data_IF_052687972783
#
_entry.id   IF_052687972783
#
_cell.length_a   1.000
_cell.length_b   1.000
_cell.length_c   1.000
_cell.angle_alpha   90.00
_cell.angle_beta   90.00
_cell.angle_gamma   90.00
#
_symmetry.space_group_name_H-M   'P 1'
#
loop_
_entity.id
_entity.type
_entity.pdbx_description
1 polymer ?
#
# COMPACT_ATOMS: atom_id res chain seq x y z
N UNK A 1 9.87 6.56 13.71
CA UNK A 1 9.06 7.10 13.20
C UNK A 1 7.74 6.74 13.88
N UNK A 2 6.78 6.88 14.44
CA UNK A 2 5.63 6.68 15.09
C UNK A 2 4.32 7.58 14.57
N UNK A 3 3.26 6.69 14.25
CA UNK A 3 2.00 7.09 13.26
C UNK A 3 1.16 6.49 14.69
N UNK A 4 -0.38 7.67 15.16
CA UNK A 4 -0.59 7.22 16.30
C UNK A 4 -2.22 6.36 15.48
N UNK A 5 -2.76 5.52 16.23
CA UNK A 5 -3.78 4.52 15.83
C UNK A 5 -4.93 5.46 14.68
N UNK A 6 -5.17 6.70 15.33
CA UNK A 6 -6.02 7.55 14.81
C UNK A 6 -6.14 7.75 12.92
N UNK A 7 -4.47 8.11 13.45
CA UNK A 7 -3.98 8.71 11.87
C UNK A 7 -3.83 7.21 11.16
N UNK A 8 -3.37 6.27 11.23
CA UNK A 8 -3.67 5.24 10.57
C UNK A 8 -4.86 4.67 10.36
N UNK A 9 -6.20 5.02 10.79
CA UNK A 9 -7.50 4.44 11.12
C UNK A 9 -8.18 5.00 9.90
N UNK A 10 -8.13 6.41 10.28
CA UNK A 10 -8.21 7.57 8.96
C UNK A 10 -8.23 7.45 8.24
N UNK A 11 -6.33 7.15 7.58
CA UNK A 11 -6.33 6.80 6.05
C UNK A 11 -6.84 4.81 5.72
N UNK A 12 -6.79 4.09 6.43
CA UNK A 12 -7.62 3.11 6.43
C UNK A 12 -9.08 2.94 5.72
N UNK A 13 -9.65 3.94 6.45
CA UNK A 13 -10.99 3.82 6.20
C UNK A 13 -11.38 4.46 5.10
N UNK A 14 -10.56 5.44 4.58
CA UNK A 14 -10.95 6.68 3.60
C UNK A 14 -10.47 5.94 2.10
N UNK A 15 -9.24 5.00 2.06
CA UNK A 15 -8.40 4.30 0.99
C UNK A 15 -9.70 3.37 0.15
N UNK A 16 -9.71 3.67 -1.08
CA UNK A 16 -10.24 3.05 -2.13
C UNK A 16 -9.79 2.03 -3.27
N UNK A 17 -9.21 2.40 -3.82
CA UNK A 17 -8.20 1.71 -4.82
C UNK A 17 -6.99 2.14 -4.39
N UNK A 18 -5.87 0.90 -4.65
CA UNK A 18 -4.74 0.96 -4.28
C UNK A 18 -3.72 0.14 -5.14
N UNK A 19 -3.13 1.50 -5.42
CA UNK A 19 -2.11 0.50 -6.51
C UNK A 19 -0.71 -0.45 -5.92
N UNK A 20 -0.61 -1.53 -5.89
CA UNK A 20 0.37 -2.58 -5.11
C UNK A 20 1.97 -2.34 -6.18
N UNK A 21 2.64 -1.42 -5.64
CA UNK A 21 4.22 -1.69 -6.60
C UNK A 21 4.56 -3.12 -6.22
N UNK A 22 5.46 -3.82 -6.90
CA UNK A 22 6.70 -4.91 -6.81
C UNK A 22 5.20 -6.17 -6.11
N UNK A 23 4.48 -6.29 -6.81
CA UNK A 23 3.22 -7.64 -6.24
C UNK A 23 4.32 -8.57 -7.10
N UNK A 24 4.37 -9.92 -5.92
CA UNK A 24 4.89 -11.12 -6.89
C UNK A 24 3.72 -11.96 -6.96
N UNK A 25 3.81 -12.88 -8.60
CA UNK A 25 2.77 -14.34 -8.65
C UNK A 25 2.85 -15.06 -7.49
N UNK A 26 3.74 -15.26 -6.30
CA UNK A 26 4.02 -16.41 -5.77
C UNK A 26 3.16 -15.97 -4.57
N UNK A 27 2.34 -16.47 -3.81
CA UNK A 27 1.81 -16.56 -3.14
C UNK A 27 1.84 -16.61 -1.67
N UNK A 28 3.45 -17.24 -1.85
CA UNK A 28 3.99 -17.40 -0.40
C UNK A 28 4.97 -15.94 -0.03
N UNK A 29 4.76 -14.94 -1.23
CA UNK A 29 5.95 -13.84 -1.12
C UNK A 29 4.76 -12.85 -0.43
N UNK A 30 5.32 -12.24 0.86
CA UNK A 30 4.41 -10.89 1.59
C UNK A 30 3.77 -10.07 0.60
N UNK A 31 4.32 -9.56 -0.58
CA UNK A 31 3.72 -8.96 -1.74
C UNK A 31 2.51 -9.01 -2.03
N UNK A 32 2.38 -10.64 -2.30
CA UNK A 32 1.28 -11.42 -3.27
C UNK A 32 0.28 -11.21 -1.78
N UNK A 33 0.76 -12.35 -0.44
CA UNK A 33 -0.70 -12.48 0.45
C UNK A 33 -0.95 -10.95 1.23
N UNK A 34 -0.15 -9.99 1.36
CA UNK A 34 -0.77 -9.04 1.80
C UNK A 34 -1.86 -8.07 0.85
N UNK A 35 -1.61 -7.89 -0.70
CA UNK A 35 -2.53 -7.30 -1.94
C UNK A 35 -3.71 -8.33 -2.04
N UNK A 36 -3.86 -9.41 -1.31
CA UNK A 36 -4.94 -10.97 -1.26
C UNK A 36 -5.71 -10.02 -0.49
N UNK A 37 -5.09 -9.98 0.68
CA UNK A 37 -5.71 -9.61 1.84
C UNK A 37 -6.44 -8.58 1.45
N UNK A 38 -5.47 -6.61 1.26
CA UNK A 38 -6.46 -5.81 1.49
C UNK A 38 -7.54 -6.36 0.06
N UNK A 39 -7.13 -6.79 -0.88
CA UNK A 39 -8.78 -6.84 -2.09
C UNK A 39 -9.64 -7.60 -1.28
N UNK A 40 -9.59 -8.81 -0.48
CA UNK A 40 -11.08 -8.97 0.22
C UNK A 40 -11.25 -8.54 1.37
N UNK A 41 -10.86 -7.60 1.90
CA UNK A 41 -11.24 -6.41 3.18
C UNK A 41 -11.82 -5.17 2.06
N UNK A 42 -12.23 -5.18 0.66
CA UNK A 42 -12.84 -4.41 -0.09
C UNK A 42 -12.36 -3.28 -0.44
N UNK A 43 -11.17 -3.29 -0.56
CA UNK A 43 -10.23 -2.13 -1.41
C UNK A 43 -9.88 -3.12 -2.83
N UNK A 44 -10.54 -2.07 -3.68
CA UNK A 44 -9.80 -2.34 -4.93
C UNK A 44 -8.09 -2.36 -5.35
N UNK A 45 -7.70 -3.45 -5.38
CA UNK A 45 -6.10 -3.55 -5.37
C UNK A 45 -5.51 -4.07 -6.85
N UNK A 46 -4.92 -2.73 -7.44
CA UNK A 46 -4.24 -2.89 -9.11
C UNK A 46 -2.66 -3.23 -8.63
N UNK A 47 -2.21 -4.36 -9.17
CA UNK A 47 -0.83 -4.97 -9.20
C UNK A 47 -0.12 -4.68 -10.32
N UNK A 48 1.14 -4.03 -9.94
CA UNK A 48 1.92 -2.93 -10.83
C UNK A 48 3.38 -3.91 -10.55
N UNK A 49 3.79 -4.63 -11.65
CA UNK A 49 5.00 -5.35 -11.97
C UNK A 49 4.83 -5.41 -13.26
N UNK A 50 6.59 -4.68 -14.05
CA UNK A 50 6.43 -4.92 -15.44
C UNK A 50 6.82 -6.42 -15.32
N UNK A 51 7.17 -6.99 -14.76
CA UNK A 51 7.79 -8.49 -15.13
C UNK A 51 6.48 -9.52 -15.36
N UNK A 52 5.69 -9.08 -14.75
CA UNK A 52 4.32 -9.95 -14.95
C UNK A 52 2.85 -8.75 -15.48
N UNK A 53 3.77 -7.80 -16.31
CA UNK A 53 2.44 -7.35 -16.82
C UNK A 53 1.45 -7.45 -18.18
N UNK A 54 0.54 -8.06 -18.10
CA UNK A 54 -0.83 -8.64 -18.77
C UNK A 54 -1.59 -9.86 -17.92
N UNK A 55 -0.45 -10.11 -17.18
CA UNK A 55 -1.26 -11.20 -16.40
C UNK A 55 -2.49 -10.83 -15.00
N UNK A 56 -3.10 -11.89 -14.46
CA UNK A 56 -4.19 -11.30 -13.56
C UNK A 56 -4.02 -11.44 -12.61
N UNK A 57 -4.05 -10.47 -11.23
CA UNK A 57 -4.56 -11.37 -10.14
C UNK A 57 -5.19 -10.30 -9.60
N UNK A 58 -6.03 -10.52 -8.40
CA UNK A 58 -6.97 -10.17 -7.95
C UNK A 58 -8.56 -9.92 -8.66
N UNK A 59 -8.38 -10.15 -9.58
CA UNK A 59 -9.33 -9.58 -10.61
C UNK A 59 -9.16 -8.26 -11.38
N UNK A 60 -7.60 -7.89 -11.24
CA UNK A 60 -7.40 -6.56 -11.80
C UNK A 60 -5.87 -7.36 -13.18
N UNK A 61 -6.34 -6.38 -13.83
CA UNK A 61 -4.67 -6.71 -14.47
C UNK A 61 -4.12 -5.83 -14.44
N UNK A 62 -2.42 -7.15 -14.41
CA UNK A 62 -1.24 -6.37 -14.00
C UNK A 62 -0.48 -4.96 -14.57
N UNK A 63 -0.68 -4.13 -14.00
CA UNK A 63 0.04 -2.62 -15.37
C UNK A 63 1.65 -2.92 -14.88
N UNK A 64 2.46 -2.79 -15.82
CA UNK A 64 3.95 -2.76 -16.01
C UNK A 64 4.49 -1.34 -15.31
N UNK A 65 3.40 -0.56 -14.50
CA UNK A 65 4.25 0.77 -13.87
C UNK A 65 2.87 1.23 -13.60
N UNK A 66 3.15 2.35 -13.06
CA UNK A 66 2.04 3.62 -12.67
C UNK A 66 1.47 3.70 -13.43
N UNK A 67 2.36 4.97 -14.30
CA UNK A 67 1.56 5.67 -15.68
C UNK A 67 0.76 4.41 -16.52
N UNK A 68 0.73 3.61 -16.25
CA UNK A 68 -0.04 2.71 -17.05
C UNK A 68 -1.21 2.34 -17.04
N UNK A 69 -1.68 2.50 -15.69
CA UNK A 69 -2.98 2.41 -15.01
C UNK A 69 -3.91 2.73 -15.72
N UNK A 70 -5.00 2.15 -16.57
CA UNK A 70 -6.16 3.34 -17.39
C UNK A 70 -7.21 4.31 -16.69
N UNK A 71 -7.24 3.61 -15.30
CA UNK A 71 -8.10 4.79 -14.58
C UNK A 71 -7.41 5.29 -13.57
N UNK A 72 -5.78 5.74 -13.49
CA UNK A 72 -5.09 6.09 -12.62
C UNK A 72 -5.97 7.52 -12.15
N UNK A 73 -6.52 8.23 -12.16
CA UNK A 73 -7.67 9.23 -11.25
C UNK A 73 -8.11 8.38 -10.46
N UNK A 74 -8.38 7.34 -10.39
CA UNK A 74 -9.22 6.39 -9.09
C UNK A 74 -8.30 5.98 -7.88
N UNK A 75 -6.76 5.93 -8.60
CA UNK A 75 -5.90 5.70 -7.39
C UNK A 75 -5.61 6.48 -6.10
N UNK A 76 -5.76 6.36 -5.09
CA UNK A 76 -5.61 7.01 -4.05
C UNK A 76 -4.75 6.95 -2.88
N UNK A 77 -3.99 5.64 -3.13
CA UNK A 77 -2.93 4.78 -2.09
C UNK A 77 -2.18 4.18 -3.08
N UNK A 78 -0.98 4.13 -2.79
CA UNK A 78 0.22 3.39 -3.33
C UNK A 78 1.46 2.82 -2.00
N UNK A 79 0.96 1.42 -2.27
CA UNK A 79 1.36 0.59 -1.52
C UNK A 79 2.74 0.10 -2.16
N UNK A 80 3.98 0.44 -1.56
CA UNK A 80 5.42 0.11 -1.95
C UNK A 80 5.85 -1.29 -1.83
N UNK A 81 6.43 -2.39 -2.15
CA UNK A 81 7.04 -3.70 -1.99
C UNK A 81 8.55 -3.42 -2.62
N UNK A 82 8.89 -2.32 -3.21
CA UNK A 82 10.52 -2.13 -3.49
C UNK A 82 11.24 -1.57 -2.70
N UNK A 83 12.86 -2.71 -2.76
CA UNK A 83 13.71 -1.27 -1.82
C UNK A 83 13.68 -0.72 -1.86
N UNK A 84 14.15 -0.04 -0.46
CA UNK A 84 14.18 2.08 -0.14
C UNK A 84 14.86 2.53 -1.76
N UNK A 85 15.91 2.15 -2.34
CA UNK A 85 16.66 2.86 -3.53
C UNK A 85 15.47 3.00 -4.28
N UNK A 86 14.76 1.77 -4.52
CA UNK A 86 13.99 2.64 -6.03
C UNK A 86 12.43 3.45 -5.24
N UNK A 87 12.45 3.78 -4.17
CA UNK A 87 10.81 4.84 -3.52
C UNK A 87 11.25 5.53 -4.39
N UNK A 88 12.05 6.76 -4.41
CA UNK A 88 12.18 7.93 -5.29
C UNK A 88 11.69 8.29 -6.65
N UNK A 89 11.92 7.01 -7.59
CA UNK A 89 11.67 7.26 -8.71
C UNK A 89 9.72 6.55 -8.74
N UNK A 90 9.78 5.62 -7.81
CA UNK A 90 8.38 5.29 -7.55
C UNK A 90 7.18 6.54 -6.89
N UNK A 91 8.10 7.21 -6.29
CA UNK A 91 6.88 8.56 -5.83
C UNK A 91 7.31 9.21 -6.88
N UNK A 92 7.95 9.73 -7.99
CA UNK A 92 7.81 10.62 -8.73
C UNK A 92 6.78 10.40 -9.76
N UNK A 93 6.66 9.15 -9.91
CA UNK A 93 6.02 8.63 -11.03
C UNK A 93 4.25 8.75 -10.59
N UNK A 94 4.52 8.34 -9.28
CA UNK A 94 3.02 8.43 -8.49
C UNK A 94 2.18 10.03 -8.55
N UNK A 95 3.37 11.04 -7.63
CA UNK A 95 2.69 12.74 -8.35
C UNK A 95 2.44 12.63 -9.27
N UNK A 96 3.38 12.37 -10.51
CA UNK A 96 2.90 13.05 -12.07
C UNK A 96 1.57 12.36 -12.69
N UNK A 97 1.71 10.92 -12.49
CA UNK A 97 0.30 9.73 -13.10
C UNK A 97 -0.92 9.77 -12.25
N UNK A 98 -0.50 9.81 -11.13
CA UNK A 98 -2.04 9.57 -9.96
C UNK A 98 -2.44 10.71 -9.47
N UNK A 99 -3.45 11.93 -10.80
CA UNK A 99 -3.89 12.97 -9.78
C UNK A 99 -4.72 12.59 -8.46
N UNK A 100 -5.47 11.71 -8.19
CA UNK A 100 -6.33 11.54 -6.55
C UNK A 100 -5.67 10.86 -6.05
N UNK A 101 -4.36 11.06 -5.60
CA UNK A 101 -3.52 10.33 -5.25
C UNK A 101 -3.81 10.87 -3.60
N UNK A 102 -3.64 10.14 -2.07
CA UNK A 102 -3.93 11.21 -0.91
C UNK A 102 -2.63 10.11 -0.60
N UNK A 103 -2.61 9.12 -0.43
CA UNK A 103 -1.48 8.40 0.79
C UNK A 103 -0.34 7.11 -0.23
N UNK A 104 0.98 7.23 0.09
CA UNK A 104 1.86 6.91 -0.18
C UNK A 104 2.22 5.59 1.20
N UNK A 105 2.42 4.39 0.83
CA UNK A 105 2.84 3.84 2.08
C UNK A 105 3.75 2.76 1.65
N UNK A 106 5.11 3.00 2.61
CA UNK A 106 6.07 1.94 1.89
C UNK A 106 6.25 0.87 2.87
N UNK A 107 6.06 -0.18 2.92
CA UNK A 107 6.43 -1.97 3.68
C UNK A 107 7.00 -1.59 4.69
N UNK A 108 7.06 -2.73 5.36
CA UNK A 108 8.06 -3.21 6.75
C UNK A 108 9.48 -3.17 5.93
N UNK A 109 10.32 -2.37 6.04
CA UNK A 109 11.95 -2.42 5.31
C UNK A 109 12.34 -1.40 4.56
N UNK A 110 11.20 -0.80 4.09
CA UNK A 110 11.19 0.29 2.94
C UNK A 110 11.09 1.67 3.47
N UNK A 111 11.78 2.34 3.10
CA UNK A 111 12.50 3.88 4.03
C UNK A 111 12.98 4.89 3.37
N UNK A 112 12.64 6.23 2.89
CA UNK A 112 12.92 7.11 2.26
C UNK A 112 12.96 8.26 2.26
N UNK A 113 13.50 9.10 3.40
CA UNK A 113 13.35 10.59 3.77
C UNK A 113 13.05 11.43 2.87
N UNK A 114 13.69 11.47 2.18
CA UNK A 114 13.94 12.37 1.15
C UNK A 114 12.48 12.42 0.14
N UNK A 115 12.59 10.86 -0.41
CA UNK A 115 11.21 10.39 -1.07
C UNK A 115 9.53 10.97 -0.57
N UNK A 116 9.79 10.70 0.82
CA UNK A 116 8.58 10.96 1.79
C UNK A 116 8.17 12.90 2.15
N UNK A 117 9.50 13.62 2.03
CA UNK A 117 9.10 15.09 1.84
C UNK A 117 8.89 14.98 0.42
N UNK A 118 9.34 14.65 -0.35
CA UNK A 118 8.72 15.44 -1.68
C UNK A 118 6.95 15.17 -1.84
N UNK A 119 6.67 13.82 -1.90
CA UNK A 119 5.35 13.25 -1.37
C UNK A 119 4.55 14.49 -0.56
N UNK A 120 5.00 14.74 1.00
CA UNK A 120 4.43 15.40 1.91
C UNK A 120 4.35 16.85 1.56
N UNK A 121 5.43 17.44 0.75
CA UNK A 121 5.87 18.72 0.37
C UNK A 121 4.19 19.29 -0.74
N UNK A 122 3.78 17.92 -1.83
CA UNK A 122 2.10 17.92 -2.76
C UNK A 122 1.13 17.58 -1.68
N UNK A 123 1.08 17.66 -0.49
CA UNK A 123 -0.21 17.28 0.24
C UNK A 123 -0.35 15.59 0.15
N UNK A 124 0.72 14.48 -0.33
CA UNK A 124 0.33 13.37 0.13
C UNK A 124 0.61 13.02 1.53
N UNK A 125 0.03 12.24 2.16
CA UNK A 125 0.46 11.62 3.74
C UNK A 125 1.40 9.98 3.15
N UNK A 126 2.44 10.47 4.04
CA UNK A 126 3.41 8.93 3.51
C UNK A 126 3.81 8.17 5.11
N UNK A 127 3.70 7.02 5.11
CA UNK A 127 3.40 5.82 6.02
C UNK A 127 5.01 5.28 5.40
N UNK A 128 5.85 5.11 6.54
CA UNK A 128 7.01 4.27 6.45
C UNK A 128 7.35 2.57 7.10
N UNK A 129 7.62 1.78 6.31
CA UNK A 129 8.29 0.89 7.21
C UNK A 129 7.22 0.42 8.35
N UNK A 130 5.83 0.08 7.50
CA UNK A 130 4.61 -0.41 8.40
C UNK A 130 4.43 -1.10 7.29
N UNK A 131 3.43 -2.53 7.40
CA UNK A 131 2.99 -3.40 6.88
C UNK A 131 1.00 -3.01 7.18
N UNK A 132 0.42 -2.55 5.58
CA UNK A 132 -0.83 -2.38 5.88
C UNK A 132 -1.84 -3.50 6.29
N UNK A 133 -1.39 -4.37 5.69
CA UNK A 133 -2.02 -5.92 6.02
C UNK A 133 -2.26 -5.95 8.05
N UNK A 134 -1.04 -5.69 8.29
CA UNK A 134 -1.34 -5.92 10.03
C UNK A 134 -1.56 -4.92 10.61
N UNK A 135 -1.43 -3.85 10.35
CA UNK A 135 -1.87 -2.24 10.70
C UNK A 135 -3.86 -2.74 10.50
N UNK A 136 -4.01 -2.91 9.38
CA UNK A 136 -5.85 -3.25 9.11
C UNK A 136 -6.14 -4.18 10.23
N UNK A 137 -5.48 -5.09 10.83
CA UNK A 137 -5.75 -6.87 11.55
C UNK A 137 -6.23 -6.28 13.17
N UNK A 138 -4.85 -5.27 12.86
CA UNK A 138 -4.89 -4.79 14.25
C UNK A 138 -6.03 -3.89 14.42
N UNK A 139 -5.83 -2.65 13.58
CA UNK A 139 -6.92 -1.35 13.93
C UNK A 139 -9.07 -2.34 13.50
N UNK A 140 -8.77 -3.09 12.48
CA UNK A 140 -10.45 -3.53 12.37
C UNK A 140 -10.50 -5.24 12.29
N UNK A 141 -9.59 -5.86 12.94
CA UNK A 141 -9.73 -7.41 12.47
C UNK A 141 -10.46 -8.03 13.81
N UNK A 142 -10.84 -9.62 13.58
CA UNK A 142 -11.41 -10.18 14.44
C UNK A 142 -10.81 -10.25 16.08
N UNK A 143 -9.97 -9.97 15.98
CA UNK A 143 -9.44 -10.04 17.57
C UNK A 143 -9.68 -9.00 18.26
N UNK A 144 -9.66 -7.55 17.34
CA UNK A 144 -9.95 -6.55 18.08
C UNK A 144 -11.43 -6.31 18.31
N UNK A 145 -12.06 -7.19 17.55
CA UNK A 145 -13.73 -7.09 17.95
C UNK A 145 -14.26 -8.34 18.96
N UNK A 146 -13.14 -8.90 19.38
CA UNK A 146 -13.42 -10.06 20.53
C UNK A 146 -12.71 -9.41 21.64
N UNK A 147 -12.87 -7.91 21.88
CA UNK A 147 -11.77 -7.70 23.20
C UNK A 147 -10.69 -7.43 23.14
N UNK A 148 -9.93 -8.66 22.21
CA UNK A 148 -8.40 -8.88 22.44
C UNK A 148 -7.09 -8.24 21.77
N UNK A 149 -7.55 -6.81 21.92
CA UNK A 149 -7.10 -5.68 21.89
C UNK A 149 -5.60 -5.30 21.90
N UNK A 150 -4.86 -6.34 21.86
CA UNK A 150 -3.21 -5.82 22.09
C UNK A 150 -2.26 -5.41 20.99
N UNK A 151 -1.31 -4.69 20.91
CA UNK A 151 -0.65 -4.47 19.80
C UNK A 151 0.36 -5.87 19.22
N UNK A 152 0.59 -6.36 20.91
CA UNK A 152 1.27 -7.55 20.92
C UNK A 152 0.83 -8.50 20.05
N UNK A 153 -0.29 -8.52 19.80
CA UNK A 153 -0.62 -9.91 19.37
C UNK A 153 -1.03 -9.61 17.74
N UNK A 154 -1.16 -8.71 17.69
CA UNK A 154 -1.73 -7.88 16.20
C UNK A 154 -0.35 -7.72 15.13
N UNK A 155 0.75 -7.44 15.80
CA UNK A 155 1.91 -7.26 15.39
C UNK A 155 2.92 -8.39 14.75
N UNK A 156 2.13 -9.49 15.20
CA UNK A 156 3.02 -11.09 14.85
C UNK A 156 2.28 -11.88 13.93
N UNK A 157 0.73 -11.11 13.45
CA UNK A 157 0.32 -11.85 12.52
C UNK A 157 0.77 -10.77 11.07
#
# INVERSE_FOLDING_TARGET
>A
MTYSDEFLRTILQRTRVIACVGVSPNPVRPSYYVARYLSLKGYRVIPVNPAIAGERLFGETVAPGLAAIPDAAAVDFVDIFRRSEFVPDIVDEALEHLPGLRTIWMQIGVEHTGAAARAEARGVEVIQNLCPKMEHQRLFGELRKAGIATGMISSRL
#
